data_IF_284865662247
#
_entry.id   IF_284865662247
#
_cell.length_a   1.000
_cell.length_b   1.000
_cell.length_c   1.000
_cell.angle_alpha   90.00
_cell.angle_beta   90.00
_cell.angle_gamma   90.00
#
_symmetry.space_group_name_H-M   'P 1'
#
loop_
_entity.id
_entity.type
_entity.pdbx_description
1 polymer ?
#
# COMPACT_ATOMS: atom_id res chain seq x y z
N UNK A 1 -8.47 13.84 -21.16
CA UNK A 1 -8.18 13.37 -20.13
C UNK A 1 -9.50 12.93 -19.35
N UNK A 2 -8.89 11.19 -19.39
CA UNK A 2 -9.36 10.20 -18.48
C UNK A 2 -9.11 10.21 -16.96
N UNK A 3 -10.50 11.05 -16.30
CA UNK A 3 -10.07 11.39 -14.95
C UNK A 3 -10.05 10.10 -14.24
N UNK A 4 -9.05 10.13 -13.39
CA UNK A 4 -8.49 9.20 -12.77
C UNK A 4 -8.79 9.02 -10.81
N UNK A 5 -9.52 8.11 -10.24
CA UNK A 5 -9.93 7.82 -8.99
C UNK A 5 -8.36 7.73 -8.24
N UNK A 6 -8.50 8.43 -7.40
CA UNK A 6 -7.21 7.84 -6.00
C UNK A 6 -8.42 7.41 -4.88
N UNK A 7 -8.23 5.97 -4.29
CA UNK A 7 -8.92 5.58 -3.89
C UNK A 7 -8.29 5.57 -2.30
N UNK A 8 -9.41 6.53 -1.38
CA UNK A 8 -8.28 5.50 0.22
C UNK A 8 -9.28 4.73 0.76
N UNK A 9 -9.38 4.32 1.87
CA UNK A 9 -9.86 3.13 2.57
C UNK A 9 -9.57 3.46 3.70
N UNK A 10 -10.17 4.15 4.79
CA UNK A 10 -10.05 4.39 6.23
C UNK A 10 -11.43 4.76 7.26
N UNK A 11 -11.25 3.21 8.52
CA UNK A 11 -11.64 3.10 9.24
C UNK A 11 -11.84 2.98 10.22
N UNK A 12 -12.84 3.10 11.54
CA UNK A 12 -13.11 2.17 12.87
C UNK A 12 -11.95 2.93 13.63
N UNK A 13 -10.93 4.13 13.42
CA UNK A 13 -10.22 4.52 14.48
C UNK A 13 -9.69 5.79 14.01
N UNK A 14 -9.55 6.96 15.22
CA UNK A 14 -8.99 7.99 15.11
C UNK A 14 -7.23 8.07 14.45
N UNK A 15 -6.65 6.85 14.89
CA UNK A 15 -5.32 6.64 14.14
C UNK A 15 -5.14 6.30 12.64
N UNK A 16 -6.39 5.25 12.07
CA UNK A 16 -6.40 5.29 10.69
C UNK A 16 -7.22 6.23 10.43
N UNK A 17 -7.93 7.24 10.99
CA UNK A 17 -8.09 8.43 9.79
C UNK A 17 -7.26 9.23 9.68
N UNK A 18 -6.40 9.83 11.00
CA UNK A 18 -5.03 10.66 10.68
C UNK A 18 -3.96 10.01 9.31
N UNK A 19 -4.06 8.92 9.62
CA UNK A 19 -3.02 8.34 7.99
C UNK A 19 -3.78 8.73 6.70
N UNK A 20 -4.64 8.39 6.84
CA UNK A 20 -5.48 8.92 5.33
C UNK A 20 -5.56 10.37 4.96
N UNK A 21 -5.58 10.75 5.87
CA UNK A 21 -5.54 12.02 6.10
C UNK A 21 -4.20 13.16 5.87
N UNK A 22 -3.38 12.40 6.44
CA UNK A 22 -1.52 13.05 6.04
C UNK A 22 -1.36 12.44 4.88
N UNK A 23 -1.54 11.10 4.07
CA UNK A 23 -1.79 10.26 3.01
C UNK A 23 -2.40 11.74 1.62
N UNK A 24 -3.17 11.73 1.83
CA UNK A 24 -3.75 12.42 1.08
C UNK A 24 -3.32 14.18 1.18
N UNK A 25 -2.87 14.83 2.40
CA UNK A 25 -2.31 15.85 2.46
C UNK A 25 -0.80 15.51 1.99
N UNK A 26 -0.23 14.95 1.82
CA UNK A 26 1.40 14.44 1.79
C UNK A 26 1.49 14.61 -0.33
N UNK A 27 0.30 13.57 -0.64
CA UNK A 27 -0.09 13.80 -2.15
C UNK A 27 -0.06 15.48 -2.38
N UNK A 28 -1.09 15.99 -1.70
CA UNK A 28 -1.21 17.46 -2.39
C UNK A 28 -0.21 17.89 -2.38
N UNK A 29 0.55 17.85 -1.43
CA UNK A 29 1.96 18.72 -1.39
C UNK A 29 2.64 18.71 -2.39
N UNK A 30 3.00 17.28 -3.35
CA UNK A 30 3.80 16.89 -4.45
C UNK A 30 3.64 17.46 -5.63
N UNK A 31 2.51 17.32 -5.69
CA UNK A 31 1.19 17.30 -7.18
C UNK A 31 0.68 18.85 -7.07
N UNK A 32 0.29 19.46 -5.81
CA UNK A 32 0.41 21.10 -5.87
C UNK A 32 -1.39 21.10 -6.38
N UNK A 33 -1.42 21.77 -7.50
CA UNK A 33 -2.91 22.08 -7.96
C UNK A 33 -3.35 21.22 -8.73
N UNK A 34 -2.49 20.27 -9.21
CA UNK A 34 -2.42 19.21 -10.57
C UNK A 34 -3.36 18.48 -9.93
N UNK A 35 -3.73 18.41 -8.27
CA UNK A 35 -4.64 17.69 -7.48
C UNK A 35 -6.06 17.62 -7.96
N UNK A 36 -6.58 18.87 -8.57
CA UNK A 36 -7.69 18.81 -9.44
C UNK A 36 -7.68 18.19 -10.98
N UNK A 37 -6.83 17.19 -11.15
CA UNK A 37 -6.91 15.97 -12.45
C UNK A 37 -7.53 14.64 -12.03
N UNK A 38 -7.42 15.10 -10.83
CA UNK A 38 -7.62 13.55 -10.00
C UNK A 38 -9.79 13.26 -9.20
N UNK A 39 -10.35 12.49 -9.14
CA UNK A 39 -11.39 12.49 -8.71
C UNK A 39 -10.33 12.07 -7.26
N UNK A 40 -10.60 12.20 -6.07
CA UNK A 40 -10.20 11.89 -4.57
C UNK A 40 -11.29 11.13 -4.28
N UNK A 41 -11.07 9.96 -3.59
CA UNK A 41 -12.34 9.05 -3.13
C UNK A 41 -12.01 8.99 -1.56
N UNK A 42 -12.58 8.65 -0.69
CA UNK A 42 -12.33 8.33 0.60
C UNK A 42 -13.58 7.34 1.24
N UNK A 43 -13.24 6.03 1.04
CA UNK A 43 -14.02 5.46 1.89
C UNK A 43 -14.14 5.07 3.30
N UNK A 44 -15.16 5.87 3.78
CA UNK A 44 -14.99 5.99 5.49
C UNK A 44 -16.25 5.94 6.63
N UNK A 45 -15.98 5.57 7.47
CA UNK A 45 -17.92 5.66 8.31
C UNK A 45 -17.14 6.91 9.36
N UNK A 46 -16.63 8.10 9.06
CA UNK A 46 -16.19 9.18 9.18
C UNK A 46 -16.14 10.12 8.82
N UNK A 47 -17.10 10.77 7.57
CA UNK A 47 -16.65 11.69 6.72
C UNK A 47 -16.04 12.75 7.13
N UNK A 48 -17.73 13.37 8.42
CA UNK A 48 -17.32 14.33 9.13
C UNK A 48 -15.47 14.91 9.75
N UNK A 49 -15.02 14.07 9.80
CA UNK A 49 -13.69 14.01 10.67
C UNK A 49 -12.57 14.46 9.75
N UNK A 50 -12.92 13.98 8.41
CA UNK A 50 -11.83 14.17 7.49
C UNK A 50 -12.25 15.02 6.69
N UNK A 51 -13.48 15.89 6.42
CA UNK A 51 -13.28 17.56 6.29
C UNK A 51 -13.09 18.30 7.38
N UNK A 52 -13.53 18.56 8.36
CA UNK A 52 -12.53 19.31 9.33
C UNK A 52 -10.64 19.19 8.69
N UNK A 53 -10.05 18.53 8.43
CA UNK A 53 -8.65 18.83 8.14
C UNK A 53 -8.15 18.48 6.58
N UNK A 54 -9.47 18.63 5.65
CA UNK A 54 -9.32 18.70 3.86
C UNK A 54 -10.33 19.34 3.79
N UNK A 55 -10.36 20.39 4.40
CA UNK A 55 -11.67 21.28 4.01
C UNK A 55 -10.38 22.46 2.44
N UNK A 56 -11.53 22.38 1.40
CA UNK A 56 -11.08 22.85 0.28
C UNK A 56 -10.38 21.59 -0.65
N UNK A 57 -10.54 20.64 -0.21
CA UNK A 57 -10.24 19.56 -1.44
C UNK A 57 -11.87 18.99 -1.87
N UNK A 58 -11.27 18.57 -3.39
CA UNK A 58 -13.02 18.03 -3.73
C UNK A 58 -12.58 16.77 -3.59
N UNK A 59 -13.08 16.43 -2.47
CA UNK A 59 -12.91 14.66 -1.77
C UNK A 59 -15.07 13.87 -1.96
N UNK A 60 -14.85 12.76 -2.88
CA UNK A 60 -15.92 11.82 -2.82
C UNK A 60 -16.28 11.10 -1.59
N UNK A 61 -16.73 11.32 -0.47
CA UNK A 61 -16.82 10.29 0.90
C UNK A 61 -17.80 9.37 0.26
N UNK A 62 -17.32 8.22 0.37
CA UNK A 62 -18.48 7.16 0.23
C UNK A 62 -18.59 6.39 1.74
N UNK A 63 -20.06 6.74 2.61
CA UNK A 63 -19.90 5.94 3.68
C UNK A 63 -19.83 4.53 3.69
N UNK A 64 -19.26 4.21 4.87
CA UNK A 64 -19.27 2.79 5.68
C UNK A 64 -19.91 2.26 6.66
N UNK A 65 -21.17 1.79 6.24
CA UNK A 65 -22.41 1.19 7.40
C UNK A 65 -21.12 -0.02 8.43
N UNK A 66 -21.43 -0.49 9.23
CA UNK A 66 -21.21 -1.29 9.92
C UNK A 66 -21.49 -2.73 9.30
N UNK A 67 -22.78 -2.42 8.59
CA UNK A 67 -23.38 -4.06 7.95
C UNK A 67 -22.48 -3.78 6.42
N UNK A 68 -22.23 -2.69 5.42
CA UNK A 68 -21.22 -3.10 4.55
C UNK A 68 -20.07 -3.14 4.88
N UNK A 69 -19.47 -3.34 5.95
CA UNK A 69 -18.08 -3.16 6.64
C UNK A 69 -17.91 -4.72 6.58
N UNK A 70 -19.27 -5.27 7.31
CA UNK A 70 -19.23 -6.81 7.69
C UNK A 70 -19.78 -7.56 6.46
N UNK A 71 -20.34 -7.44 5.34
CA UNK A 71 -20.46 -7.90 4.02
C UNK A 71 -19.20 -7.93 3.03
N UNK A 72 -18.36 -6.24 3.60
CA UNK A 72 -16.55 -6.77 2.46
C UNK A 72 -15.96 -7.77 2.89
N UNK A 73 -16.54 -8.59 4.19
CA UNK A 73 -15.77 -9.69 4.58
C UNK A 73 -16.58 -11.13 4.15
N UNK A 74 -17.54 -10.99 3.84
CA UNK A 74 -17.86 -12.30 3.02
C UNK A 74 -18.04 -13.61 3.93
N UNK A 75 -18.12 -13.54 5.35
CA UNK A 75 -17.99 -14.65 6.30
C UNK A 75 -16.20 -14.97 7.05
N UNK A 76 -15.40 -14.53 5.89
CA UNK A 76 -13.83 -15.12 6.31
C UNK A 76 -13.48 -14.93 7.12
N UNK A 77 -13.73 -13.31 7.81
CA UNK A 77 -13.29 -12.56 8.83
C UNK A 77 -11.73 -12.43 8.52
N UNK A 78 -11.53 -12.24 7.55
CA UNK A 78 -10.04 -11.43 6.36
C UNK A 78 -10.17 -10.41 6.54
N UNK A 79 -9.58 -9.04 6.91
CA UNK A 79 -9.89 -7.71 7.17
C UNK A 79 -9.57 -6.81 5.82
N UNK A 80 -8.38 -7.71 5.24
CA UNK A 80 -7.58 -7.43 4.13
C UNK A 80 -8.61 -7.45 2.94
N UNK A 81 -9.81 -8.13 2.70
CA UNK A 81 -10.69 -8.39 1.62
C UNK A 81 -11.61 -7.00 1.42
N UNK A 82 -11.58 -6.01 2.46
CA UNK A 82 -12.18 -5.10 2.38
C UNK A 82 -11.64 -4.28 1.35
N UNK A 83 -10.21 -4.35 1.17
CA UNK A 83 -9.47 -3.38 0.20
C UNK A 83 -9.84 -4.05 -1.15
N UNK A 84 -9.72 -5.27 -1.42
CA UNK A 84 -10.98 -5.53 -2.91
C UNK A 84 -11.73 -5.21 -2.49
N UNK A 85 -13.00 -5.61 -2.04
CA UNK A 85 -14.55 -4.85 -2.34
C UNK A 85 -14.34 -3.66 -2.22
N UNK A 86 -13.47 -2.91 -1.86
CA UNK A 86 -13.53 -1.13 -2.25
C UNK A 86 -13.29 -1.03 -3.43
N UNK A 87 -11.75 -1.92 -3.93
CA UNK A 87 -11.49 -1.65 -5.63
C UNK A 87 -12.43 -2.08 -6.36
N UNK A 88 -13.17 -2.89 -6.18
CA UNK A 88 -14.15 -3.93 -6.80
C UNK A 88 -15.29 -2.71 -7.27
N UNK A 89 -15.71 -1.84 -5.77
CA UNK A 89 -16.69 -1.19 -5.42
C UNK A 89 -16.69 0.04 -6.41
N UNK A 90 -15.53 0.51 -6.37
CA UNK A 90 -15.02 1.82 -7.13
C UNK A 90 -15.32 1.49 -8.95
N UNK A 91 -14.61 0.39 -9.18
CA UNK A 91 -14.69 0.22 -10.79
C UNK A 91 -16.42 0.24 -10.95
N UNK A 92 -17.58 -0.32 -10.18
CA UNK A 92 -18.50 -0.42 -9.96
C UNK A 92 -19.14 1.33 -10.18
N UNK A 93 -18.58 1.71 -9.51
CA UNK A 93 -19.47 3.37 -9.87
C UNK A 93 -18.52 4.25 -10.89
N UNK A 94 -17.43 3.80 -11.00
CA UNK A 94 -16.89 4.79 -12.14
C UNK A 94 -16.33 3.76 -13.29
N UNK A 95 -17.12 2.67 -13.55
CA UNK A 95 -16.82 2.11 -14.99
C UNK A 95 -15.65 1.90 -16.18
N UNK A 96 -15.50 3.53 -16.33
CA UNK A 96 -14.91 3.78 -17.68
C UNK A 96 -13.49 4.86 -16.87
N UNK A 97 -13.23 4.76 -15.69
CA UNK A 97 -12.34 5.30 -15.20
C UNK A 97 -11.48 4.55 -14.87
N UNK A 98 -9.80 4.97 -14.64
CA UNK A 98 -8.91 4.09 -13.96
C UNK A 98 -8.61 4.22 -12.34
N UNK A 99 -7.93 3.63 -11.76
CA UNK A 99 -7.91 3.57 -10.26
C UNK A 99 -6.52 3.42 -9.63
N UNK A 100 -6.41 3.73 -8.76
CA UNK A 100 -5.30 4.16 -7.54
C UNK A 100 -5.97 4.00 -6.00
N UNK A 101 -5.92 2.91 -6.12
CA UNK A 101 -5.57 2.60 -4.23
C UNK A 101 -4.54 2.68 -3.74
N UNK A 102 -4.87 3.28 -2.95
CA UNK A 102 -3.59 3.92 -1.25
C UNK A 102 -3.88 3.48 0.04
N UNK A 103 -3.37 2.87 0.44
CA UNK A 103 -3.38 2.11 1.69
C UNK A 103 -3.01 3.67 2.51
N UNK A 104 -4.08 3.43 3.83
CA UNK A 104 -3.40 4.75 4.43
C UNK A 104 -2.55 4.56 5.34
N UNK A 105 -1.59 3.71 5.52
CA UNK A 105 -0.53 3.43 6.03
C UNK A 105 0.63 4.10 5.00
N UNK A 106 0.25 5.13 3.72
CA UNK A 106 1.12 5.60 3.00
C UNK A 106 1.44 6.73 2.80
N UNK A 107 2.83 7.47 2.74
CA UNK A 107 2.87 8.62 2.33
C UNK A 107 3.27 9.42 0.95
N UNK A 108 3.87 10.29 0.51
CA UNK A 108 4.11 10.85 -0.65
C UNK A 108 5.44 11.29 -0.26
N UNK A 109 6.37 11.12 -1.03
CA UNK A 109 8.11 11.34 -1.18
C UNK A 109 8.33 12.06 -2.09
N UNK A 110 7.81 12.02 -3.26
CA UNK A 110 8.47 12.82 -4.47
C UNK A 110 6.80 12.76 -5.06
N UNK A 111 6.82 13.34 -6.50
CA UNK A 111 5.92 13.68 -7.45
C UNK A 111 5.91 11.90 -8.00
N UNK A 112 4.26 11.90 -8.08
CA UNK A 112 3.86 10.28 -8.67
C UNK A 112 3.77 10.37 -10.18
N UNK A 113 5.10 10.80 -10.96
CA UNK A 113 5.02 11.29 -12.41
C UNK A 113 3.92 9.90 -12.77
N UNK A 114 3.88 8.82 -12.75
CA UNK A 114 3.33 7.25 -13.33
C UNK A 114 1.59 7.75 -13.40
N UNK A 115 0.86 8.89 -11.92
CA UNK A 115 -0.22 9.18 -12.00
C UNK A 115 -0.77 10.16 -13.28
N UNK A 116 0.19 10.37 -13.61
CA UNK A 116 -0.32 11.51 -15.15
C UNK A 116 0.06 11.17 -16.02
N UNK A 117 0.96 9.80 -16.40
CA UNK A 117 0.79 8.99 -17.46
C UNK A 117 -0.96 8.56 -18.45
N UNK A 118 -0.60 8.72 -19.84
CA UNK A 118 -1.76 7.94 -20.13
C UNK A 118 -2.02 6.70 -19.83
N UNK A 119 -3.58 6.36 -19.94
CA UNK A 119 -3.59 5.22 -19.59
C UNK A 119 -3.39 4.15 -20.31
N UNK A 120 -2.28 2.88 -19.72
CA UNK A 120 -2.05 1.60 -20.93
C UNK A 120 -2.27 0.36 -20.18
N UNK A 121 -3.33 -0.26 -21.12
CA UNK A 121 -3.85 -2.01 -19.75
C UNK A 121 -2.18 -2.98 -20.17
N UNK A 122 -1.10 -2.69 -20.71
CA UNK A 122 0.10 -3.39 -20.48
C UNK A 122 0.66 -2.90 -19.30
N UNK A 123 0.20 -2.22 -18.68
CA UNK A 123 1.02 -1.12 -17.43
C UNK A 123 0.14 -1.56 -15.84
N UNK A 124 0.81 -1.93 -14.85
CA UNK A 124 0.27 -1.75 -13.71
C UNK A 124 1.30 -1.46 -12.60
N UNK A 125 0.73 -0.76 -11.77
CA UNK A 125 1.42 0.08 -10.28
C UNK A 125 1.05 -0.90 -9.11
N UNK A 126 1.89 -1.23 -8.47
CA UNK A 126 2.32 -1.43 -7.35
C UNK A 126 3.17 -0.67 -6.10
N UNK A 127 3.38 -1.21 -4.96
CA UNK A 127 4.63 -0.04 -4.34
C UNK A 127 5.69 -0.83 -4.24
N UNK A 128 5.63 -1.97 -4.18
CA UNK A 128 7.54 -2.67 -4.47
C UNK A 128 7.61 -3.90 -4.80
N UNK A 129 8.24 -4.32 -5.49
CA UNK A 129 8.71 -6.04 -5.30
C UNK A 129 9.67 -6.77 -4.60
N UNK A 130 8.43 -7.82 -3.72
CA UNK A 130 9.71 -8.02 -2.23
C UNK A 130 9.80 -9.27 -2.45
N UNK A 131 9.37 -10.49 -2.65
CA UNK A 131 9.86 -11.71 -2.16
C UNK A 131 9.32 -12.98 -3.33
N UNK A 132 10.22 -13.75 -4.24
CA UNK A 132 9.61 -14.75 -4.64
C UNK A 132 8.52 -15.82 -3.44
N UNK A 133 7.95 -16.78 -3.50
CA UNK A 133 7.18 -17.85 -2.36
C UNK A 133 8.32 -18.32 -2.09
N UNK A 134 9.17 -19.12 -2.48
CA UNK A 134 10.49 -19.81 -2.05
C UNK A 134 11.68 -18.63 -0.59
N UNK A 135 11.73 -17.13 -1.16
CA UNK A 135 11.95 -16.29 -0.56
C UNK A 135 11.40 -16.41 0.72
N UNK A 136 9.98 -15.81 0.65
CA UNK A 136 8.96 -16.04 1.66
C UNK A 136 8.81 -17.09 2.72
N UNK A 137 8.56 -17.99 2.11
CA UNK A 137 8.83 -19.33 2.87
C UNK A 137 10.37 -19.05 4.14
N UNK A 138 11.37 -19.03 3.71
CA UNK A 138 12.25 -19.04 3.79
C UNK A 138 12.70 -17.30 5.31
N UNK A 139 11.61 -16.30 4.28
CA UNK A 139 11.34 -15.36 5.46
C UNK A 139 11.04 -15.64 6.34
N UNK A 140 9.61 -15.98 6.28
CA UNK A 140 8.41 -16.30 7.12
C UNK A 140 8.87 -17.44 8.47
N UNK A 141 9.58 -18.15 7.78
CA UNK A 141 10.14 -19.36 8.97
C UNK A 141 11.37 -18.94 9.73
N UNK A 142 11.67 -17.79 9.78
CA UNK A 142 12.95 -16.98 10.27
C UNK A 142 11.80 -16.35 11.81
N UNK A 143 10.51 -16.06 11.37
CA UNK A 143 9.94 -15.59 12.25
C UNK A 143 8.60 -16.54 13.18
N UNK A 144 8.85 -17.42 12.71
CA UNK A 144 8.06 -19.18 13.39
C UNK A 144 6.81 -18.69 12.68
N UNK A 145 6.40 -18.05 11.34
CA UNK A 145 5.19 -18.23 10.91
C UNK A 145 5.69 -18.87 9.59
N UNK A 146 6.36 -19.51 8.83
CA UNK A 146 6.94 -20.48 7.95
C UNK A 146 5.21 -21.64 7.71
N UNK A 147 4.58 -21.85 8.44
CA UNK A 147 3.22 -22.16 7.86
C UNK A 147 2.67 -21.62 7.43
N UNK A 148 2.25 -20.29 7.25
CA UNK A 148 1.71 -20.08 6.10
C UNK A 148 1.65 -19.88 4.88
N UNK A 149 3.14 -19.66 4.67
CA UNK A 149 3.75 -19.28 3.26
C UNK A 149 3.87 -20.99 2.93
N UNK A 150 4.07 -21.89 3.47
CA UNK A 150 4.10 -23.42 3.04
C UNK A 150 2.72 -23.61 2.92
N UNK A 151 1.43 -23.81 3.73
CA UNK A 151 0.44 -24.57 3.21
C UNK A 151 -0.47 -23.37 1.72
N UNK A 152 0.22 -22.07 1.90
CA UNK A 152 -0.12 -21.78 0.53
C UNK A 152 0.16 -22.06 -0.57
N UNK A 153 1.84 -22.23 -0.62
CA UNK A 153 2.61 -22.94 -1.80
C UNK A 153 2.14 -24.81 -2.17
N UNK A 154 1.58 -25.03 -1.08
CA UNK A 154 0.81 -26.62 -1.15
C UNK A 154 -0.26 -26.15 -1.80
N UNK A 155 -1.01 -25.18 -1.57
CA UNK A 155 -2.50 -25.29 -2.36
C UNK A 155 -2.05 -24.86 -4.00
N UNK A 156 -1.29 -24.09 -4.37
CA UNK A 156 -0.93 -23.47 -5.57
C UNK A 156 -0.42 -24.19 -6.56
N UNK A 157 0.34 -25.30 -5.68
CA UNK A 157 1.22 -26.61 -6.80
C UNK A 157 0.28 -27.45 -7.04
N UNK A 158 0.60 -27.52 -8.40
CA UNK A 158 -0.31 -28.63 -9.45
C UNK A 158 -1.36 -28.56 -9.74
N UNK A 159 -1.91 -27.13 -9.36
CA UNK A 159 -3.26 -26.33 -9.25
C UNK A 159 -3.44 -25.31 -11.07
N UNK A 160 -4.30 -25.98 -11.53
CA UNK A 160 -4.81 -24.59 -12.69
C UNK A 160 -6.00 -23.95 -12.28
N UNK A 161 -5.65 -22.73 -12.36
CA UNK A 161 -6.36 -21.49 -11.95
C UNK A 161 -7.20 -21.17 -13.36
N UNK A 162 -8.94 -20.77 -13.37
CA UNK A 162 -9.08 -20.14 -14.39
C UNK A 162 -9.58 -18.52 -13.82
N UNK A 163 -8.77 -17.84 -14.96
CA UNK A 163 -8.36 -16.15 -14.72
C UNK A 163 -9.06 -16.12 -15.93
N UNK A 164 -10.30 -15.42 -15.80
CA UNK A 164 -11.53 -15.01 -16.91
C UNK A 164 -11.60 -16.33 -18.11
N UNK A 165 -12.04 -17.28 -17.45
CA UNK A 165 -12.15 -18.65 -18.18
C UNK A 165 -10.70 -19.31 -18.58
N UNK A 166 -9.67 -18.64 -19.08
CA UNK A 166 -8.69 -18.81 -19.17
C UNK A 166 -7.63 -19.90 -18.38
N UNK A 167 -6.60 -20.34 -18.11
CA UNK A 167 -6.17 -21.76 -17.40
C UNK A 167 -5.04 -20.67 -17.35
N UNK A 168 -4.16 -20.44 -16.09
CA UNK A 168 -3.32 -19.83 -15.24
C UNK A 168 -2.71 -20.82 -14.21
N UNK A 169 -1.64 -20.89 -14.48
CA UNK A 169 -0.93 -21.88 -13.50
C UNK A 169 -0.14 -20.75 -12.06
N UNK A 170 0.16 -20.76 -10.80
CA UNK A 170 1.31 -20.08 -10.52
C UNK A 170 2.36 -20.92 -9.63
N UNK A 171 3.37 -20.63 -9.18
CA UNK A 171 4.69 -21.52 -8.56
C UNK A 171 5.54 -20.52 -7.96
N UNK A 172 6.33 -21.68 -7.42
CA UNK A 172 6.97 -20.72 -6.24
C UNK A 172 8.24 -19.25 -6.74
N UNK A 173 7.99 -19.43 -8.01
CA UNK A 173 9.13 -18.31 -8.48
C UNK A 173 8.17 -17.18 -8.70
N UNK A 174 6.82 -17.06 -8.67
CA UNK A 174 6.32 -16.01 -8.43
C UNK A 174 6.34 -15.22 -7.49
N UNK A 175 6.26 -13.53 -7.97
CA UNK A 175 6.38 -12.65 -6.85
C UNK A 175 5.57 -11.98 -5.95
N UNK A 176 5.25 -11.60 -4.99
CA UNK A 176 4.66 -11.14 -3.83
C UNK A 176 5.08 -9.80 -4.00
N UNK A 177 4.19 -8.56 -4.23
CA UNK A 177 4.58 -7.22 -4.68
C UNK A 177 3.22 -6.78 -4.15
N UNK A 178 4.09 -5.84 -3.09
CA UNK A 178 3.57 -5.21 -1.88
C UNK A 178 2.32 -4.08 -2.10
N UNK A 179 1.00 -4.40 -1.83
CA UNK A 179 -0.11 -3.79 -2.32
C UNK A 179 -0.37 -2.38 -1.27
N UNK A 180 0.19 -1.92 -1.29
CA UNK A 180 0.21 -0.42 -0.19
C UNK A 180 -0.19 0.43 -1.33
N UNK A 181 -0.18 0.07 -2.59
CA UNK A 181 -0.50 0.99 -3.74
C UNK A 181 -0.52 0.25 -4.98
N UNK A 182 -2.36 -0.15 -5.43
CA UNK A 182 -2.27 -0.86 -6.61
C UNK A 182 -3.03 0.14 -7.67
N UNK A 183 -2.11 0.54 -9.06
CA UNK A 183 -2.52 1.58 -9.96
C UNK A 183 -2.80 0.57 -10.97
N UNK A 184 -4.49 0.48 -11.19
CA UNK A 184 -5.35 -0.66 -12.69
C UNK A 184 -5.75 0.46 -13.52
N UNK A 185 -6.09 0.08 -14.88
CA UNK A 185 -6.71 0.94 -15.67
C UNK A 185 -8.30 -0.14 -15.70
N UNK A 186 -8.78 1.17 -16.03
CA UNK A 186 -10.62 0.43 -16.57
C UNK A 186 -10.75 -0.87 -16.91
N UNK A 187 -10.19 -1.53 -17.42
CA UNK A 187 -10.14 -2.74 -18.29
C UNK A 187 -9.91 -3.34 -17.40
N UNK A 188 -9.30 -3.76 -16.29
CA UNK A 188 -8.89 -4.67 -15.38
C UNK A 188 -10.11 -4.55 -14.37
N UNK A 189 -10.79 -4.26 -14.33
CA UNK A 189 -12.36 -4.74 -14.07
C UNK A 189 -13.15 -5.72 -14.29
N UNK A 190 -12.70 -5.88 -15.36
CA UNK A 190 -12.78 -7.42 -15.78
C UNK A 190 -12.08 -8.67 -15.22
N UNK A 191 -10.76 -8.16 -14.41
CA UNK A 191 -10.45 -9.72 -13.47
C UNK A 191 -10.82 -9.43 -11.79
N UNK A 192 -11.44 -7.93 -11.40
CA UNK A 192 -11.91 -8.26 -9.79
C UNK A 192 -12.76 -9.32 -9.39
N UNK A 193 -13.46 -9.71 -10.16
CA UNK A 193 -13.95 -11.79 -9.72
C UNK A 193 -13.34 -12.21 -9.51
N UNK A 194 -12.06 -12.30 -10.51
CA UNK A 194 -11.09 -13.47 -10.03
C UNK A 194 -10.32 -13.31 -9.03
N UNK A 195 -9.75 -12.01 -9.44
CA UNK A 195 -9.45 -11.27 -7.39
C UNK A 195 -9.93 -11.65 -6.43
N UNK A 196 -11.37 -11.54 -6.60
CA UNK A 196 -12.06 -11.88 -5.04
C UNK A 196 -11.95 -13.22 -4.69
N UNK A 197 -12.59 -14.00 -5.89
CA UNK A 197 -11.89 -15.47 -5.60
C UNK A 197 -11.20 -16.29 -4.74
N UNK A 198 -9.46 -15.70 -5.49
CA UNK A 198 -8.42 -15.86 -5.42
C UNK A 198 -8.11 -15.49 -4.03
N UNK A 199 -8.66 -14.44 -3.89
CA UNK A 199 -8.38 -13.91 -2.28
C UNK A 199 -9.02 -14.46 -1.43
N UNK A 200 -10.28 -14.82 -1.53
CA UNK A 200 -10.98 -15.82 -0.43
C UNK A 200 -10.08 -17.23 -0.59
N UNK A 201 -9.85 -17.50 -1.56
CA UNK A 201 -9.10 -18.91 -1.55
C UNK A 201 -7.86 -19.39 -0.87
N UNK A 202 -7.14 -18.32 -1.73
CA UNK A 202 -5.93 -18.00 -0.90
C UNK A 202 -6.14 -17.91 0.79
N UNK A 203 -6.86 -17.08 1.52
CA UNK A 203 -7.07 -16.72 2.64
C UNK A 203 -7.77 -18.32 3.51
N UNK A 204 -8.81 -18.97 2.57
CA UNK A 204 -9.07 -20.01 3.28
C UNK A 204 -8.22 -21.24 3.74
N UNK A 205 -7.01 -21.12 2.39
CA UNK A 205 -6.42 -22.62 2.33
C UNK A 205 -5.19 -22.16 3.53
N UNK A 206 -4.86 -20.95 3.11
CA UNK A 206 -3.35 -20.69 3.83
C UNK A 206 -3.20 -20.01 5.19
N UNK A 207 -4.61 -19.39 5.66
CA UNK A 207 -4.57 -17.85 6.52
C UNK A 207 -3.70 -16.61 6.83
N UNK A 208 -2.84 -16.95 5.69
CA UNK A 208 -1.67 -15.62 5.29
C UNK A 208 -2.38 -14.42 5.09
N UNK A 209 -1.63 -13.46 5.88
CA UNK A 209 -2.73 -12.16 5.35
C UNK A 209 -2.21 -11.31 4.82
N UNK A 210 -1.33 -11.79 3.70
CA UNK A 210 -0.97 -11.31 2.23
C UNK A 210 -1.71 -11.91 1.18
N UNK A 211 -3.10 -12.62 1.60
CA UNK A 211 -3.70 -13.54 0.44
C UNK A 211 -4.36 -12.54 -1.10
N UNK A 212 -4.95 -11.32 -0.58
CA UNK A 212 -5.02 -10.23 -1.45
C UNK A 212 -3.75 -9.82 -2.09
N UNK A 213 -2.93 -9.20 -1.13
CA UNK A 213 -1.53 -9.25 -2.32
C UNK A 213 -1.35 -9.83 -3.42
N UNK A 214 -1.43 -11.43 -2.72
CA UNK A 214 -0.85 -12.29 -3.51
C UNK A 214 -2.19 -12.46 -4.83
N UNK A 215 -3.19 -12.02 -4.28
CA UNK A 215 -4.00 -11.99 -5.61
C UNK A 215 -3.94 -11.26 -6.77
N UNK A 216 -3.77 -9.57 -6.10
CA UNK A 216 -3.31 -8.97 -6.97
C UNK A 216 -2.23 -9.45 -7.83
N UNK A 217 -1.20 -9.40 -6.91
CA UNK A 217 0.84 -9.94 -7.87
C UNK A 217 0.28 -10.98 -8.69
N UNK A 218 0.08 -12.16 -8.81
CA UNK A 218 -0.24 -12.80 -9.42
C UNK A 218 -0.70 -12.69 -10.69
N UNK A 219 -2.06 -12.53 -10.46
CA UNK A 219 -2.92 -11.89 -12.12
C UNK A 219 -1.95 -10.74 -12.60
N UNK A 220 -1.63 -9.94 -11.94
CA UNK A 220 -0.85 -8.54 -12.93
C UNK A 220 0.37 -9.31 -13.37
N UNK A 221 1.03 -10.01 -12.97
CA UNK A 221 2.63 -10.46 -12.87
C UNK A 221 2.03 -11.22 -14.76
N UNK A 222 0.85 -11.34 -14.90
CA UNK A 222 0.56 -12.40 -16.00
C UNK A 222 -0.19 -11.35 -16.91
N UNK A 223 -0.36 -10.16 -16.66
CA UNK A 223 -1.70 -9.66 -17.47
C UNK A 223 -0.91 -7.93 -18.08
N UNK A 224 -0.23 -7.84 -17.04
CA UNK A 224 0.75 -6.61 -17.55
C UNK A 224 2.61 -6.59 -16.66
N UNK A 225 2.83 -5.51 -17.17
CA UNK A 225 4.23 -5.08 -16.77
C UNK A 225 4.25 -4.23 -15.37
N UNK A 226 4.21 -4.48 -14.51
CA UNK A 226 4.16 -4.16 -12.83
C UNK A 226 5.36 -2.89 -13.11
N UNK A 227 5.19 -1.72 -12.74
CA UNK A 227 5.95 -0.69 -12.11
C UNK A 227 5.78 -0.46 -10.70
N UNK A 228 6.53 -0.47 -10.09
CA UNK A 228 7.17 0.03 -8.63
C UNK A 228 6.92 1.61 -8.91
N UNK A 229 6.26 2.03 -6.97
CA UNK A 229 6.14 2.95 -6.35
C UNK A 229 6.99 3.65 -5.41
N UNK A 230 7.73 3.02 -5.18
CA UNK A 230 8.89 2.76 -4.48
C UNK A 230 9.46 4.13 -3.82
N UNK A 231 9.72 4.82 -5.66
CA UNK A 231 10.56 5.98 -5.64
C UNK A 231 9.82 7.07 -5.11
N UNK A 232 8.55 7.09 -5.17
CA UNK A 232 7.43 8.21 -4.27
C UNK A 232 6.61 8.17 -3.68
N UNK A 233 6.33 6.76 -3.14
CA UNK A 233 5.83 6.69 -2.08
C UNK A 233 6.37 5.97 -0.67
N UNK A 234 6.25 5.60 0.66
CA UNK A 234 6.49 5.37 1.39
C UNK A 234 5.09 4.43 2.29
N UNK A 235 5.60 3.00 1.91
CA UNK A 235 4.55 2.35 3.27
C UNK A 235 5.04 1.79 4.61
N UNK A 236 4.88 1.98 5.45
CA UNK A 236 5.19 1.79 6.92
C UNK A 236 4.22 0.51 7.08
N UNK A 237 3.88 -0.67 6.75
CA UNK A 237 2.91 -1.83 7.49
C UNK A 237 3.53 -1.93 8.50
N UNK A 238 4.74 -1.85 9.13
CA UNK A 238 5.62 -2.93 9.95
C UNK A 238 5.00 -2.01 11.41
N UNK A 239 4.55 -3.06 12.35
CA UNK A 239 3.99 -2.79 13.65
C UNK A 239 4.54 -1.74 14.36
N UNK A 240 6.29 -2.29 14.39
CA UNK A 240 6.73 -0.90 15.06
C UNK A 240 6.66 0.47 14.22
N UNK A 241 7.19 0.68 13.14
CA UNK A 241 6.57 1.79 12.26
C UNK A 241 5.19 2.58 12.32
N UNK A 242 4.39 1.63 12.23
CA UNK A 242 3.05 2.19 12.47
C UNK A 242 3.04 2.94 14.07
N UNK A 243 3.50 2.50 14.69
CA UNK A 243 3.67 3.40 16.32
C UNK A 243 4.48 4.35 16.34
N UNK A 244 5.40 3.71 15.80
CA UNK A 244 6.52 5.53 15.79
C UNK A 244 5.96 6.50 14.51
N UNK A 245 5.19 5.72 13.31
CA UNK A 245 4.88 7.13 12.04
C UNK A 245 3.39 7.85 12.89
N UNK A 246 2.80 7.16 13.65
CA UNK A 246 1.28 7.04 13.94
C UNK A 246 1.63 8.45 15.08
N UNK A 247 2.41 8.36 15.97
CA UNK A 247 2.58 9.31 17.15
C UNK A 247 2.77 10.55 16.41
N UNK A 248 3.90 10.45 15.21
CA UNK A 248 4.52 11.72 14.64
C UNK A 248 2.89 12.37 14.28
N UNK A 249 2.59 11.42 12.88
CA UNK A 249 1.06 12.07 12.40
C UNK A 249 -0.14 12.86 13.23
N UNK A 250 -0.28 12.42 14.02
CA UNK A 250 -1.17 12.32 15.06
C UNK A 250 -0.41 13.63 15.63
N UNK A 251 0.51 14.37 16.42
CA UNK A 251 0.85 15.41 16.68
C UNK A 251 1.16 16.47 15.46
N UNK A 252 1.66 15.78 14.57
CA UNK A 252 1.70 17.13 13.62
C UNK A 252 0.29 17.44 13.34
N UNK A 253 -0.55 16.84 12.90
CA UNK A 253 -2.28 16.87 12.47
C UNK A 253 -3.06 17.89 13.75
N UNK A 254 -3.02 17.31 14.68
CA UNK A 254 -3.38 17.89 16.48
C UNK A 254 -2.62 19.13 16.45
N UNK A 255 -1.64 19.56 16.10
CA UNK A 255 -0.41 20.92 16.70
C UNK A 255 -0.69 22.22 16.15
N UNK A 256 -0.53 21.70 14.60
CA UNK A 256 -0.30 22.49 13.81
C UNK A 256 -1.72 23.41 13.33
N UNK A 257 -1.57 24.33 12.83
CA UNK A 257 -2.77 25.50 12.45
C UNK A 257 -3.24 24.51 10.83
N UNK A 258 -4.32 24.86 10.93
CA UNK A 258 -4.61 24.72 9.29
C UNK A 258 -4.47 24.95 7.85
N UNK A 259 -3.54 26.30 7.93
CA UNK A 259 -2.64 26.96 7.41
C UNK A 259 -1.48 26.21 7.35
N UNK A 260 -0.83 25.64 8.43
CA UNK A 260 0.20 25.05 7.83
C UNK A 260 0.18 23.68 6.83
N UNK A 261 -1.16 22.97 6.94
CA UNK A 261 -1.23 22.01 6.41
C UNK A 261 -1.07 22.32 4.82
N UNK A 262 -1.62 23.68 4.39
CA UNK A 262 -1.53 24.36 3.01
C UNK A 262 -0.47 24.08 2.50
N UNK A 263 0.56 24.81 2.90
CA UNK A 263 2.29 24.80 3.30
C UNK A 263 2.68 23.02 2.61
N UNK A 264 2.78 23.31 1.47
CA UNK A 264 3.53 22.20 0.51
C UNK A 264 4.60 21.67 1.29
N UNK A 265 5.83 23.24 1.67
CA UNK A 265 7.11 22.95 1.86
C UNK A 265 7.33 22.17 3.08
N UNK A 266 6.25 22.43 4.00
CA UNK A 266 6.60 21.96 5.45
C UNK A 266 5.93 20.58 5.26
N UNK A 267 4.74 19.89 4.21
CA UNK A 267 4.83 18.73 4.45
C UNK A 267 5.69 17.63 3.67
N UNK A 268 6.32 18.13 2.92
CA UNK A 268 7.37 17.64 2.12
C UNK A 268 8.43 17.20 3.04
N UNK A 269 8.82 18.50 3.86
CA UNK A 269 9.97 18.47 4.89
C UNK A 269 9.58 16.85 6.06
N UNK A 270 8.25 17.24 6.65
CA UNK A 270 7.89 16.15 7.22
C UNK A 270 7.68 14.72 6.13
N UNK A 271 7.58 14.73 5.36
CA UNK A 271 7.34 13.28 4.36
C UNK A 271 9.52 12.58 4.43
N UNK A 272 9.97 13.64 4.08
CA UNK A 272 11.10 13.25 4.13
C UNK A 272 11.86 12.91 5.46
N UNK A 273 11.77 13.37 6.56
CA UNK A 273 12.36 13.08 7.52
C UNK A 273 11.13 11.75 7.90
N UNK A 274 10.28 11.65 7.74
CA UNK A 274 9.67 10.60 7.77
C UNK A 274 9.79 8.88 7.39
N UNK A 275 10.34 9.60 5.95
CA UNK A 275 10.73 8.24 5.06
C UNK A 275 11.97 7.78 5.44
N UNK A 276 13.06 8.80 5.71
CA UNK A 276 14.36 8.24 6.64
C UNK A 276 13.98 7.89 8.04
N UNK A 277 13.23 7.85 8.75
CA UNK A 277 12.97 7.11 9.74
C UNK A 277 12.33 5.47 9.50
N UNK A 278 11.54 5.72 8.62
CA UNK A 278 10.83 4.31 8.24
C UNK A 278 12.01 3.36 7.32
N UNK A 279 12.74 3.89 6.69
CA UNK A 279 14.17 3.21 6.10
C UNK A 279 15.17 2.87 7.23
N UNK A 280 15.52 4.03 8.03
CA UNK A 280 16.68 3.47 9.45
C UNK A 280 15.55 2.16 10.04
N UNK A 281 14.25 2.11 10.92
CA UNK A 281 13.90 1.16 11.32
C UNK A 281 13.54 0.11 10.53
N UNK A 282 13.77 0.07 9.15
CA UNK A 282 13.56 -1.09 8.48
C UNK A 282 15.34 -1.65 7.94
N UNK A 283 15.75 -1.25 8.16
CA UNK A 283 17.13 -1.39 8.25
C UNK A 283 17.81 -2.07 9.49
N UNK A 284 17.23 -1.67 10.90
CA UNK A 284 17.27 -2.11 12.25
C UNK A 284 16.89 -3.44 12.51
N UNK A 285 15.30 -3.17 11.95
CA UNK A 285 14.87 -4.78 11.98
C UNK A 285 16.02 -5.95 11.19
N UNK A 286 16.28 -5.33 9.87
CA UNK A 286 16.90 -6.48 9.19
C UNK A 286 18.53 -6.99 9.35
N UNK A 287 18.82 -5.70 10.53
CA UNK A 287 20.30 -6.30 10.90
C UNK A 287 20.18 -6.95 12.61
N UNK A 288 18.50 -7.21 13.07
CA UNK A 288 18.57 -7.74 14.08
C UNK A 288 18.43 -9.01 13.95
N UNK A 289 17.49 -9.50 12.76
CA UNK A 289 17.25 -10.91 12.20
C UNK A 289 18.76 -11.03 11.34
N UNK A 290 19.40 -10.67 10.87
CA UNK A 290 20.53 -11.05 10.55
C UNK A 290 21.39 -11.70 11.55
N UNK A 291 21.81 -10.87 12.65
CA UNK A 291 22.40 -10.84 14.18
C UNK A 291 22.07 -12.55 14.42
N UNK A 292 20.82 -12.41 14.84
CA UNK A 292 20.36 -14.21 15.08
C UNK A 292 20.52 -15.10 14.41
N UNK A 293 20.46 -14.78 12.79
CA UNK A 293 20.94 -15.72 11.32
C UNK A 293 22.59 -16.30 12.22
N UNK A 294 23.54 -15.62 12.66
CA UNK A 294 24.90 -14.89 12.50
C UNK A 294 25.43 -15.47 11.02
N UNK A 295 24.67 -14.99 10.20
CA UNK A 295 24.98 -13.98 8.62
C UNK A 295 25.79 -12.60 9.37
N UNK A 296 26.95 -12.41 9.38
CA UNK A 296 27.61 -11.44 9.46
C UNK A 296 28.41 -10.61 8.22
N UNK A 297 28.14 -11.36 6.87
CA UNK A 297 28.21 -10.76 5.65
C UNK A 297 27.11 -9.89 5.60
N UNK A 298 25.80 -10.21 6.01
CA UNK A 298 24.27 -9.27 5.76
C UNK A 298 24.75 -8.12 6.83
N UNK A 299 24.81 -8.94 7.79
CA UNK A 299 25.22 -7.89 8.83
C UNK A 299 25.92 -6.80 8.63
N UNK A 300 26.78 -6.83 7.89
CA UNK A 300 28.28 -5.46 7.44
C UNK A 300 27.67 -4.98 6.78
N UNK A 301 26.89 -5.47 5.90
CA UNK A 301 26.34 -4.50 4.86
C UNK A 301 25.11 -4.05 5.14
N UNK A 302 24.08 -4.45 6.50
CA UNK A 302 23.59 -3.49 6.97
C UNK A 302 23.90 -2.53 7.81
N UNK A 303 24.65 -2.56 8.69
CA UNK A 303 25.54 -1.82 9.37
C UNK A 303 26.66 -0.44 8.25
N UNK A 304 26.94 -0.81 7.04
CA UNK A 304 26.83 0.01 6.10
C UNK A 304 25.95 0.69 5.90
N UNK A 305 24.77 0.12 5.23
CA UNK A 305 23.92 0.86 5.12
C UNK A 305 23.06 2.26 5.87
N UNK A 306 22.83 1.26 7.31
CA UNK A 306 22.42 2.40 8.02
C UNK A 306 23.52 3.66 8.69
N UNK A 307 24.73 3.70 8.18
CA UNK A 307 26.02 4.67 8.38
C UNK A 307 25.33 5.61 7.26
N UNK A 308 25.68 5.35 6.23
CA UNK A 308 25.36 5.84 5.20
C UNK A 308 24.05 6.75 4.79
N UNK A 309 23.03 6.20 5.78
CA UNK A 309 21.66 6.79 5.90
C UNK A 309 21.60 8.36 6.74
N UNK A 310 22.60 7.34 7.99
CA UNK A 310 23.04 8.82 9.32
C UNK A 310 24.06 9.66 8.54
N UNK A 311 24.60 9.08 8.03
CA UNK A 311 25.91 10.51 7.29
C UNK A 311 24.76 11.71 6.19
N UNK A 312 24.07 10.97 5.14
CA UNK A 312 23.76 11.27 4.26
C UNK A 312 22.29 12.48 4.89
N UNK A 313 21.57 12.01 5.89
CA UNK A 313 20.78 12.70 6.35
C UNK A 313 21.71 13.94 7.21
N UNK A 314 22.76 13.89 8.23
CA UNK A 314 23.51 15.10 8.56
C UNK A 314 23.71 15.86 7.44
N UNK A 315 24.27 15.59 6.38
CA UNK A 315 25.06 16.42 5.55
C UNK A 315 23.68 17.50 4.90
N UNK A 316 22.29 16.86 4.98
CA UNK A 316 21.32 17.46 4.56
C UNK A 316 20.66 18.32 5.57
N UNK A 317 20.56 18.04 6.85
CA UNK A 317 20.66 19.51 7.82
C UNK A 317 21.53 20.40 7.50
N UNK A 318 23.09 19.88 7.20
CA UNK A 318 24.02 21.05 7.42
C UNK A 318 23.58 22.11 6.23
N UNK A 319 23.09 21.94 5.18
CA UNK A 319 22.66 22.68 3.78
C UNK A 319 21.26 23.62 3.89
N UNK A 320 20.52 23.20 4.88
CA UNK A 320 19.71 23.90 4.96
C UNK A 320 19.49 24.92 6.39
#
# INVERSE_FOLDING_TARGET
MTVKNLVFLSYGSSSGYYRAIYSILSLAAWVKEKINNFRLIVYTDQPEFFKTYLDGFNITYIMLSPEMLTEMLAGTGFIHRRKVAVIDLTFKNFPDEDLVFIDSDSFFTNEPKPFFAESDDAVSLMHVKEYDLDGGLRLFNLFGQGQYPQAFIEYISDRTFLIRGQPMVFNTKDYSWNSGIIGLTKNFSSYMKDVVKLTDEFYAYSKWFVSEQLAFSFILQRTTTIKSADSFVTHYWGPHQRILVDKIITRLITTQSFSDFKNSKFIRSSTTKLRHMVECDLIYEQLKIALRQRDFIYTTKKVIQLLFLKIFHISIRKRK
#
